data_IF_848102339941
#
_entry.id   IF_848102339941
#
_cell.length_a   1.000
_cell.length_b   1.000
_cell.length_c   1.000
_cell.angle_alpha   90.00
_cell.angle_beta   90.00
_cell.angle_gamma   90.00
#
_symmetry.space_group_name_H-M   'P 1'
#
loop_
_entity.id
_entity.type
_entity.pdbx_description
1 polymer ?
#
# COMPACT_ATOMS: atom_id res chain seq x y z
N UNK A 1 89.19 38.85 -30.82
CA UNK A 1 88.69 37.89 -31.66
C UNK A 1 87.69 37.11 -30.87
N UNK A 2 86.90 37.15 -29.88
CA UNK A 2 85.54 36.19 -29.24
C UNK A 2 84.73 36.03 -29.88
N UNK A 3 84.56 33.70 -29.95
CA UNK A 3 83.92 33.85 -30.76
C UNK A 3 82.91 32.88 -29.77
N UNK A 4 81.72 33.32 -29.54
CA UNK A 4 80.64 33.03 -28.85
C UNK A 4 80.44 31.48 -29.35
N UNK A 5 80.26 30.58 -28.00
CA UNK A 5 79.11 29.33 -28.97
C UNK A 5 77.55 29.50 -28.08
N UNK A 6 77.11 29.59 -28.93
CA UNK A 6 75.80 29.43 -28.72
C UNK A 6 75.52 27.52 -28.63
N UNK A 7 74.80 27.71 -26.72
CA UNK A 7 74.46 25.92 -26.27
C UNK A 7 72.65 26.01 -27.25
N UNK A 8 72.32 24.86 -27.63
CA UNK A 8 70.91 24.83 -27.84
C UNK A 8 70.25 24.58 -26.38
N UNK A 9 69.46 25.21 -26.57
CA UNK A 9 68.20 25.07 -25.13
C UNK A 9 67.32 23.91 -25.63
N UNK A 10 67.02 22.77 -24.89
CA UNK A 10 66.72 21.27 -25.04
C UNK A 10 65.25 21.95 -24.35
N UNK A 11 64.13 22.29 -25.12
CA UNK A 11 62.54 22.24 -24.39
C UNK A 11 62.30 20.81 -23.80
N UNK A 12 61.87 20.50 -22.80
CA UNK A 12 61.66 19.82 -22.14
C UNK A 12 60.30 19.95 -22.53
N UNK A 13 59.92 18.41 -22.58
CA UNK A 13 58.36 18.46 -22.88
C UNK A 13 57.99 17.62 -21.64
N UNK A 14 57.25 18.17 -20.87
CA UNK A 14 56.31 17.95 -19.62
C UNK A 14 55.10 17.29 -19.89
N UNK A 15 54.66 15.80 -20.07
CA UNK A 15 53.87 15.11 -20.08
C UNK A 15 53.10 15.35 -18.90
N UNK A 16 52.38 16.31 -19.04
CA UNK A 16 51.12 16.59 -17.86
C UNK A 16 50.40 15.10 -18.32
N UNK A 17 50.55 13.95 -17.12
CA UNK A 17 49.58 13.14 -16.85
C UNK A 17 47.92 13.81 -16.26
N UNK A 18 47.22 13.98 -17.28
CA UNK A 18 45.90 13.91 -16.77
C UNK A 18 45.29 12.81 -15.84
N UNK A 19 45.34 12.39 -14.83
CA UNK A 19 44.44 11.55 -14.05
C UNK A 19 43.69 11.62 -14.40
N UNK A 20 41.98 10.93 -15.25
CA UNK A 20 41.07 11.56 -14.82
C UNK A 20 40.33 10.13 -14.31
N UNK A 21 40.10 11.15 -13.19
CA UNK A 21 39.54 10.13 -11.80
C UNK A 21 37.56 10.41 -12.27
N UNK A 22 37.93 8.82 -12.86
CA UNK A 22 36.17 8.43 -13.18
C UNK A 22 35.10 8.51 -11.47
N UNK A 23 34.68 9.22 -11.37
CA UNK A 23 33.71 9.13 -9.79
C UNK A 23 32.38 8.53 -10.56
N UNK A 24 32.85 7.10 -10.37
CA UNK A 24 31.34 6.88 -10.59
C UNK A 24 30.58 6.93 -9.35
N UNK A 25 29.40 7.64 -9.83
CA UNK A 25 28.21 8.25 -8.89
C UNK A 25 27.47 7.14 -9.06
N UNK A 26 27.72 6.09 -7.72
CA UNK A 26 26.66 4.93 -7.42
C UNK A 26 25.74 6.03 -7.37
N UNK A 27 24.37 6.30 -8.26
CA UNK A 27 22.95 6.52 -7.97
C UNK A 27 22.41 5.14 -7.29
N UNK A 28 22.47 5.37 -6.42
CA UNK A 28 21.77 4.05 -5.38
C UNK A 28 20.25 4.87 -5.67
N UNK A 29 20.13 3.92 -6.47
CA UNK A 29 18.52 3.97 -7.11
C UNK A 29 17.54 4.07 -5.03
N UNK A 30 17.26 4.68 -4.62
CA UNK A 30 16.21 4.67 -3.35
C UNK A 30 15.18 4.14 -4.08
N UNK A 31 15.24 2.27 -4.28
CA UNK A 31 13.47 1.95 -3.92
C UNK A 31 12.81 2.91 -3.37
N UNK A 32 11.96 3.43 -3.80
CA UNK A 32 11.19 4.27 -2.79
C UNK A 32 10.15 2.26 -2.49
N UNK A 33 10.67 2.25 -0.99
CA UNK A 33 9.69 1.34 -0.19
C UNK A 33 8.45 1.47 -0.82
N UNK A 34 7.83 1.05 -1.76
CA UNK A 34 6.12 1.09 -1.60
C UNK A 34 5.68 0.20 -0.62
N UNK A 35 5.15 1.16 0.40
CA UNK A 35 4.81 1.13 1.46
C UNK A 35 2.96 0.43 1.05
N UNK A 36 3.15 -0.68 0.36
CA UNK A 36 2.26 -0.88 0.17
C UNK A 36 2.59 -2.39 -0.61
N UNK A 37 1.84 -3.26 -0.56
CA UNK A 37 1.48 -4.37 -1.22
C UNK A 37 0.98 -4.02 -2.85
N UNK A 38 2.02 -3.95 -4.01
CA UNK A 38 2.11 -3.87 -5.11
C UNK A 38 0.31 -3.78 -5.84
N UNK A 39 -0.47 -3.40 -6.11
CA UNK A 39 -1.82 -3.59 -6.49
C UNK A 39 -1.72 -4.06 -7.86
N UNK A 40 -2.49 -5.33 -8.00
CA UNK A 40 -2.53 -6.21 -8.71
C UNK A 40 -2.71 -6.06 -10.50
N UNK A 41 -2.68 -6.57 -11.68
CA UNK A 41 -2.95 -6.31 -12.57
C UNK A 41 -4.83 -5.46 -12.62
N UNK A 42 -5.36 -6.34 -11.66
CA UNK A 42 -7.39 -6.14 -11.31
C UNK A 42 -7.52 -5.15 -10.27
N UNK A 43 -6.39 -4.21 -9.67
CA UNK A 43 -6.37 -2.97 -9.15
C UNK A 43 -6.20 -3.15 -7.81
N UNK A 44 -5.99 -2.18 -6.65
CA UNK A 44 -6.13 -2.23 -5.40
C UNK A 44 -7.04 -2.66 -4.60
N UNK A 45 -7.36 -3.18 -3.80
CA UNK A 45 -8.46 -3.41 -3.21
C UNK A 45 -8.62 -2.55 -2.06
N UNK A 46 -9.96 -1.48 -1.81
CA UNK A 46 -9.93 -0.28 -0.87
C UNK A 46 -11.11 -0.18 -0.17
N UNK A 47 -10.83 0.28 0.81
CA UNK A 47 -12.22 0.18 1.99
C UNK A 47 -12.77 1.93 2.40
N UNK A 48 -14.28 1.82 2.14
CA UNK A 48 -14.52 3.23 2.16
C UNK A 48 -16.10 3.14 3.34
N UNK A 49 -15.80 4.39 4.05
CA UNK A 49 -17.02 4.60 5.55
C UNK A 49 -18.09 5.59 4.87
N UNK A 50 -19.05 5.10 4.14
CA UNK A 50 -20.39 5.97 4.00
C UNK A 50 -21.28 6.49 5.01
N UNK A 51 -21.04 6.04 6.16
CA UNK A 51 -21.68 6.20 7.57
C UNK A 51 -21.26 7.25 8.29
N UNK A 52 -22.32 7.16 9.07
CA UNK A 52 -21.86 8.92 10.41
C UNK A 52 -20.78 7.85 11.52
N UNK A 53 -21.16 6.72 11.55
CA UNK A 53 -19.88 6.30 12.52
C UNK A 53 -18.38 6.21 11.95
N UNK A 54 -17.02 5.92 12.72
CA UNK A 54 -15.87 5.22 12.14
C UNK A 54 -15.80 3.73 12.18
N UNK A 55 -15.13 3.95 10.69
CA UNK A 55 -14.68 2.25 10.37
C UNK A 55 -13.11 1.60 10.60
N UNK A 56 -12.58 0.58 10.80
CA UNK A 56 -11.07 0.23 10.67
C UNK A 56 -11.04 -0.54 9.10
N UNK A 57 -10.42 -0.14 8.26
CA UNK A 57 -9.51 -1.29 7.17
C UNK A 57 -8.15 -1.85 7.88
N UNK A 58 -7.66 -3.01 7.43
CA UNK A 58 -6.61 -3.75 7.59
C UNK A 58 -5.79 -3.94 6.39
N UNK A 59 -4.54 -3.76 6.52
CA UNK A 59 -3.83 -3.60 5.38
C UNK A 59 -3.83 -5.67 4.55
N UNK A 60 -3.57 -6.20 5.22
CA UNK A 60 -3.33 -7.90 4.75
C UNK A 60 -4.83 -8.83 5.11
N UNK A 61 -5.45 -9.63 4.25
CA UNK A 61 -6.20 -10.78 4.28
C UNK A 61 -4.89 -12.00 4.29
N UNK A 62 -5.25 -12.64 5.13
CA UNK A 62 -4.12 -13.59 5.99
C UNK A 62 -4.39 -15.07 5.47
N UNK A 63 -5.75 -15.23 4.83
CA UNK A 63 -6.63 -16.35 4.44
C UNK A 63 -6.52 -16.93 2.72
N UNK A 64 -5.67 -17.83 1.93
CA UNK A 64 -5.56 -17.83 0.48
C UNK A 64 -7.10 -18.77 0.60
N UNK A 65 -7.39 -18.74 -0.91
CA UNK A 65 -8.88 -19.17 -1.34
C UNK A 65 -9.99 -18.62 -1.43
N UNK A 66 -9.91 -17.38 0.21
CA UNK A 66 -11.72 -16.75 0.24
C UNK A 66 -11.98 -15.84 -0.73
N UNK A 67 -12.88 -15.84 -1.24
CA UNK A 67 -13.61 -14.60 -2.42
C UNK A 67 -14.05 -13.37 -1.08
N UNK A 68 -14.13 -12.21 -2.34
CA UNK A 68 -14.52 -11.32 -1.44
C UNK A 68 -15.89 -11.07 -0.66
N UNK A 69 -15.79 -10.31 0.39
CA UNK A 69 -17.22 -10.50 1.64
C UNK A 69 -17.32 -12.20 2.11
N UNK A 70 -15.72 -12.78 2.02
CA UNK A 70 -15.64 -13.77 3.09
C UNK A 70 -15.19 -12.97 4.29
N UNK A 71 -15.59 -13.70 5.36
CA UNK A 71 -15.19 -13.32 6.84
C UNK A 71 -14.41 -14.00 8.17
N UNK A 72 -14.20 -13.84 9.09
CA UNK A 72 -13.12 -14.61 10.08
C UNK A 72 -13.44 -13.90 11.16
N UNK A 73 -13.41 -14.97 12.70
CA UNK A 73 -13.57 -13.77 13.86
C UNK A 73 -11.98 -13.56 14.74
N UNK A 74 -11.41 -13.74 13.46
CA UNK A 74 -9.78 -13.78 14.25
C UNK A 74 -9.08 -12.94 12.93
N UNK A 75 -8.83 -12.20 14.31
CA UNK A 75 -7.32 -10.67 13.14
C UNK A 75 -6.94 -10.99 12.45
N UNK A 76 -6.39 -10.63 11.11
CA UNK A 76 -5.72 -11.35 10.26
C UNK A 76 -4.38 -10.15 11.07
N UNK A 77 -3.27 -11.15 11.16
CA UNK A 77 -1.73 -10.52 11.73
C UNK A 77 -0.59 -11.06 10.70
N UNK A 78 -0.60 -11.86 9.73
CA UNK A 78 0.11 -11.78 8.49
C UNK A 78 1.02 -10.76 8.23
N UNK A 79 2.29 -11.42 7.38
CA UNK A 79 2.92 -10.40 6.75
C UNK A 79 2.34 -10.55 5.18
N UNK A 80 2.33 -9.69 4.27
CA UNK A 80 1.75 -9.88 2.73
C UNK A 80 2.66 -9.10 2.02
N UNK A 81 3.38 -9.85 1.05
CA UNK A 81 4.00 -9.27 -0.27
C UNK A 81 5.08 -8.47 0.70
N UNK A 82 5.91 -8.69 1.79
CA UNK A 82 6.91 -7.92 2.64
C UNK A 82 6.06 -6.47 3.50
N UNK A 83 4.64 -6.79 3.40
CA UNK A 83 4.05 -5.22 4.39
C UNK A 83 3.45 -6.42 5.18
N UNK A 84 3.95 -5.58 6.71
CA UNK A 84 3.35 -5.94 7.80
C UNK A 84 1.93 -5.72 7.62
N UNK A 85 0.89 -5.99 8.84
CA UNK A 85 -0.64 -5.66 9.25
C UNK A 85 -0.32 -4.67 9.81
N UNK A 86 -0.80 -3.39 9.24
CA UNK A 86 -1.80 -2.24 10.08
C UNK A 86 -3.26 -2.14 10.05
N UNK A 87 -3.50 -0.79 10.70
CA UNK A 87 -4.79 -0.50 10.57
C UNK A 87 -4.72 0.86 9.92
N UNK A 88 -5.81 1.00 9.44
CA UNK A 88 -6.53 2.77 8.86
C UNK A 88 -8.01 2.47 9.51
N UNK A 89 -7.95 3.82 9.97
CA UNK A 89 -8.96 4.47 10.79
C UNK A 89 -10.00 5.38 9.14
N UNK A 90 -10.86 5.03 8.96
CA UNK A 90 -12.16 5.57 8.08
C UNK A 90 -12.65 6.20 8.77
N UNK A 91 -12.95 7.82 8.77
CA UNK A 91 -13.48 8.76 9.35
C UNK A 91 -15.14 8.61 8.48
N UNK A 92 -16.33 9.21 9.38
CA UNK A 92 -17.12 9.31 9.11
C UNK A 92 -17.42 9.98 7.56
N UNK A 93 -18.54 9.46 6.68
CA UNK A 93 -19.22 10.52 5.45
C UNK A 93 -17.92 10.47 4.70
N UNK A 94 -17.43 9.34 4.11
CA UNK A 94 -16.93 9.20 2.93
C UNK A 94 -15.30 8.79 3.38
N UNK A 95 -14.74 8.58 4.21
CA UNK A 95 -13.86 8.36 4.70
C UNK A 95 -13.35 6.97 4.34
N UNK A 96 -11.96 6.98 3.25
CA UNK A 96 -11.71 5.55 2.75
C UNK A 96 -9.84 5.61 2.85
N UNK A 97 -9.72 4.40 3.00
CA UNK A 97 -8.16 3.98 2.25
C UNK A 97 -7.23 5.19 1.29
N UNK A 98 -5.57 4.90 1.44
CA UNK A 98 -5.50 5.53 0.26
C UNK A 98 -5.25 4.75 -0.88
N UNK A 99 -6.59 5.71 -1.84
CA UNK A 99 -5.91 4.53 -3.39
C UNK A 99 -5.30 4.10 -4.08
N UNK A 100 -3.50 4.47 -3.68
CA UNK A 100 -2.77 3.74 -4.13
C UNK A 100 -1.84 2.73 -2.88
N UNK A 101 -2.51 2.05 -2.07
CA UNK A 101 -2.31 1.28 -1.74
C UNK A 101 -3.84 -0.04 -1.20
N UNK A 102 -2.90 -1.22 -1.21
CA UNK A 102 -4.25 -2.42 -1.05
C UNK A 102 -4.63 -2.78 0.11
N UNK A 103 -5.90 -2.76 0.23
CA UNK A 103 -6.05 -2.64 1.68
C UNK A 103 -7.36 -3.90 1.84
N UNK A 104 -6.75 -5.21 2.18
CA UNK A 104 -7.55 -6.63 1.68
C UNK A 104 -8.80 -6.52 2.94
N UNK A 105 -8.63 -5.85 3.84
CA UNK A 105 -9.20 -6.46 5.34
C UNK A 105 -10.52 -5.34 5.54
N UNK A 106 -11.32 -4.77 5.87
CA UNK A 106 -12.50 -4.44 6.69
C UNK A 106 -12.95 -4.92 7.67
N UNK A 107 -12.79 -4.38 9.25
CA UNK A 107 -13.24 -4.41 10.39
C UNK A 107 -14.69 -3.94 10.59
N UNK A 108 -15.73 -5.21 10.84
CA UNK A 108 -16.92 -5.11 11.28
C UNK A 108 -16.89 -5.50 12.89
N UNK A 109 -17.24 -3.84 13.73
CA UNK A 109 -16.72 -3.88 14.85
C UNK A 109 -17.44 -4.65 15.90
N UNK A 110 -17.34 -5.28 17.20
CA UNK A 110 -17.75 -6.08 17.86
C UNK A 110 -19.04 -4.88 18.89
N UNK A 111 -20.32 -5.93 18.84
CA UNK A 111 -21.79 -4.87 19.23
C UNK A 111 -22.24 -4.23 18.31
N UNK A 112 -22.10 -4.10 16.67
CA UNK A 112 -22.83 -3.67 15.40
C UNK A 112 -23.16 -4.88 14.99
N UNK A 113 -23.50 -3.72 13.97
CA UNK A 113 -24.09 -4.75 12.76
C UNK A 113 -23.92 -3.36 11.59
N UNK A 114 -23.61 -4.41 10.55
CA UNK A 114 -22.84 -3.52 9.36
C UNK A 114 -23.45 -3.73 8.11
N UNK A 115 -24.02 -3.51 6.94
CA UNK A 115 -24.13 -3.22 5.70
C UNK A 115 -23.01 -2.80 4.93
N UNK A 116 -22.41 -3.88 4.22
CA UNK A 116 -21.10 -3.84 3.43
C UNK A 116 -21.85 -3.85 1.97
N UNK A 117 -21.61 -2.74 1.43
CA UNK A 117 -21.68 -3.28 -0.23
C UNK A 117 -20.08 -3.70 -1.27
N UNK A 118 -19.93 -4.70 -1.80
CA UNK A 118 -18.70 -4.17 -2.13
C UNK A 118 -19.07 -3.79 -3.84
N UNK A 119 -18.08 -3.49 -4.43
CA UNK A 119 -18.12 -2.65 -5.76
C UNK A 119 -17.02 -3.46 -6.83
N UNK A 120 -17.25 -4.49 -7.17
CA UNK A 120 -16.57 -5.68 -8.18
C UNK A 120 -16.09 -4.85 -9.26
N UNK A 121 -14.77 -4.82 -9.56
CA UNK A 121 -14.96 -4.68 -10.78
C UNK A 121 -14.98 -5.46 -12.34
N UNK A 122 -15.35 -5.54 -13.23
CA UNK A 122 -15.39 -6.62 -14.13
C UNK A 122 -16.51 -7.47 -13.68
N UNK A 123 -17.24 -7.18 -12.70
CA UNK A 123 -18.08 -7.84 -11.96
C UNK A 123 -19.24 -7.69 -11.70
N UNK A 124 -20.15 -8.15 -10.84
CA UNK A 124 -21.54 -7.75 -10.38
C UNK A 124 -20.97 -7.18 -8.79
N UNK A 125 -21.53 -5.79 -8.96
CA UNK A 125 -21.87 -5.86 -7.23
C UNK A 125 -22.84 -6.29 -6.42
N UNK A 126 -22.18 -6.82 -4.77
CA UNK A 126 -23.45 -7.28 -4.34
C UNK A 126 -23.21 -6.73 -3.06
N UNK A 127 -24.06 -6.56 -1.66
CA UNK A 127 -24.31 -6.41 -0.35
C UNK A 127 -24.17 -7.39 0.14
N UNK A 128 -23.60 -7.23 1.61
CA UNK A 128 -23.61 -8.14 2.69
C UNK A 128 -24.24 -7.99 3.51
N UNK A 129 -24.67 -8.00 4.80
CA UNK A 129 -24.88 -7.76 5.91
C UNK A 129 -23.90 -8.80 7.69
N UNK A 130 -23.33 -8.40 8.27
CA UNK A 130 -22.61 -8.99 8.58
C UNK A 130 -22.73 -8.41 10.12
N UNK A 131 -23.53 -9.50 11.01
CA UNK A 131 -24.35 -8.98 12.19
C UNK A 131 -22.85 -9.41 13.36
N UNK A 132 -22.51 -8.23 13.96
CA UNK A 132 -21.71 -8.80 15.03
C UNK A 132 -21.87 -8.55 16.58
N UNK A 133 -23.59 -7.80 17.08
CA UNK A 133 -23.88 -7.35 17.78
C UNK A 133 -23.94 -8.95 19.10
N UNK A 134 -23.28 -8.62 20.19
CA UNK A 134 -23.46 -9.43 21.54
C UNK A 134 -22.39 -10.65 20.99
N UNK A 135 -21.18 -10.33 20.09
CA UNK A 135 -20.06 -11.10 19.78
C UNK A 135 -18.65 -10.58 19.62
N UNK A 136 -17.84 -10.77 18.97
CA UNK A 136 -16.50 -10.35 18.87
C UNK A 136 -16.78 -9.96 17.25
N UNK A 137 -15.64 -9.16 16.87
CA UNK A 137 -15.44 -8.57 15.56
C UNK A 137 -14.80 -9.36 14.63
N UNK A 138 -15.87 -9.54 13.45
CA UNK A 138 -15.43 -9.55 12.41
C UNK A 138 -14.16 -8.97 11.26
N UNK A 139 -13.77 -9.68 10.44
CA UNK A 139 -12.73 -9.10 9.55
C UNK A 139 -13.28 -9.71 8.46
N UNK A 140 -13.44 -8.82 7.13
CA UNK A 140 -14.12 -9.04 5.99
C UNK A 140 -13.40 -8.52 5.06
N UNK A 141 -13.14 -9.82 3.93
CA UNK A 141 -12.10 -9.72 2.70
C UNK A 141 -13.16 -8.46 1.74
N UNK A 142 -11.79 -7.42 1.32
CA UNK A 142 -12.36 -7.03 -0.18
C UNK A 142 -10.95 -7.72 -0.46
N UNK A 143 -11.46 -8.36 -1.81
CA UNK A 143 -9.94 -8.44 -3.37
C UNK A 143 -9.74 -7.70 -3.42
N UNK A 144 -8.44 -7.68 -4.49
CA UNK A 144 -7.94 -6.59 -5.48
C UNK A 144 -8.50 -6.27 -6.33
N UNK A 145 -9.45 -6.93 -6.84
CA UNK A 145 -10.64 -6.13 -7.73
C UNK A 145 -11.92 -5.87 -7.05
N UNK A 146 -12.12 -5.25 -5.83
CA UNK A 146 -12.91 -4.70 -5.13
C UNK A 146 -13.19 -3.71 -3.69
N UNK A 147 -13.69 -2.90 -4.03
CA UNK A 147 -14.00 -1.69 -2.97
C UNK A 147 -14.78 -2.59 -2.09
N UNK A 148 -14.95 -2.40 -0.24
CA UNK A 148 -15.80 -2.38 0.30
C UNK A 148 -16.04 -1.44 1.04
N UNK A 149 -17.28 -0.95 0.71
CA UNK A 149 -18.14 0.09 1.14
C UNK A 149 -18.92 -0.05 2.09
N UNK A 150 -18.57 0.25 3.37
CA UNK A 150 -20.03 0.07 4.81
C UNK A 150 -20.82 1.51 4.38
N UNK A 151 -22.26 1.23 3.86
CA UNK A 151 -22.99 1.56 3.71
C UNK A 151 -24.03 2.17 4.66
N UNK A 152 -24.05 0.60 5.89
CA UNK A 152 -24.64 1.11 7.27
C UNK A 152 -24.13 0.65 8.28
N UNK A 153 -24.61 1.27 9.73
CA UNK A 153 -23.78 0.82 10.92
C UNK A 153 -24.87 1.09 11.93
N UNK A 154 -25.08 -0.11 12.75
CA UNK A 154 -25.67 0.19 14.31
C UNK A 154 -25.81 -0.45 15.26
N UNK A 155 -25.71 -0.21 16.30
CA UNK A 155 -25.89 -1.32 17.04
C UNK A 155 -26.89 -1.60 17.69
N UNK A 156 -27.81 -1.17 17.60
CA UNK A 156 -29.69 -1.79 18.35
C UNK A 156 -30.06 -2.60 17.00
N UNK A 157 -30.30 -2.43 15.12
CA UNK A 157 -30.42 -3.07 14.50
C UNK A 157 -29.63 -3.30 13.36
N UNK A 158 -29.56 -4.10 12.35
CA UNK A 158 -29.15 -4.39 11.09
C UNK A 158 -29.63 -3.72 10.19
N UNK A 159 -28.87 -2.57 9.54
CA UNK A 159 -29.44 -1.18 8.27
C UNK A 159 -29.88 -2.34 6.73
#
# INVERSE_FOLDING_TARGET
MFSRKVLPKRLGRAAAAVTAMAFVAVLGSATAASAGASCSIAGCSSSVNDTALGATALKNWCRSGDSTGSWTATQPTCKSDGVSQTTYYLSSGGGHTPYSEDWDTLRVDAGYCYKVKFIVDLGSDFTRTYDRRGTSAAYVKAADNADAHVVGQSSSSCP
#
